data_IF_761628738471
#
_entry.id   IF_761628738471
#
_cell.length_a   1.000
_cell.length_b   1.000
_cell.length_c   1.000
_cell.angle_alpha   90.00
_cell.angle_beta   90.00
_cell.angle_gamma   90.00
#
_symmetry.space_group_name_H-M   'P 1'
#
loop_
_entity.id
_entity.type
_entity.pdbx_description
1 polymer ?
#
# COMPACT_ATOMS: atom_id res chain seq x y z
N UNK A 1 27.50 -6.89 -8.29
CA UNK A 1 27.30 -6.93 -7.21
C UNK A 1 25.84 -6.28 -7.41
N UNK A 2 25.31 -6.58 -6.56
CA UNK A 2 23.57 -5.29 -6.54
C UNK A 2 24.00 -4.22 -5.53
N UNK A 3 23.52 -3.28 -6.72
CA UNK A 3 23.99 -1.91 -6.10
C UNK A 3 22.70 -1.36 -4.81
N UNK A 4 23.24 -1.05 -3.85
CA UNK A 4 22.13 -0.55 -2.84
C UNK A 4 22.04 0.98 -2.44
N UNK A 5 21.11 1.40 -1.77
CA UNK A 5 20.57 2.71 -1.91
C UNK A 5 20.37 3.10 -0.18
N UNK A 6 21.23 3.62 1.01
CA UNK A 6 20.56 3.92 2.26
C UNK A 6 19.06 4.49 2.29
N UNK A 7 18.30 4.17 2.89
CA UNK A 7 17.00 4.85 3.27
C UNK A 7 16.73 4.81 4.89
N UNK A 8 15.79 5.16 5.12
CA UNK A 8 15.13 5.92 6.83
C UNK A 8 14.59 4.21 7.53
N UNK A 9 14.88 3.08 6.35
CA UNK A 9 14.60 1.90 7.08
C UNK A 9 15.68 1.00 7.10
N UNK A 10 16.75 1.36 6.52
CA UNK A 10 17.87 0.70 6.13
C UNK A 10 17.91 0.14 4.51
N UNK A 11 18.89 -0.64 4.05
CA UNK A 11 19.24 -0.27 2.52
C UNK A 11 18.62 -1.17 2.06
N UNK A 12 18.37 -0.56 0.51
CA UNK A 12 17.64 -1.12 -0.01
C UNK A 12 18.35 -1.14 -1.54
N UNK A 13 17.57 -2.33 -2.75
CA UNK A 13 17.90 -2.28 -3.62
C UNK A 13 18.10 -1.36 -4.72
N UNK A 14 18.87 -0.75 -5.22
CA UNK A 14 19.10 0.66 -6.42
C UNK A 14 17.82 0.40 -7.21
N UNK A 15 17.57 -0.41 -7.66
CA UNK A 15 16.48 -0.70 -8.91
C UNK A 15 15.54 -0.19 -8.04
N UNK A 16 15.06 -0.69 -6.83
CA UNK A 16 13.70 -1.10 -6.51
C UNK A 16 13.56 0.66 -5.98
N UNK A 17 14.40 0.97 -5.54
CA UNK A 17 14.14 2.68 -5.35
C UNK A 17 14.41 3.73 -6.75
N UNK A 18 15.10 3.28 -7.79
CA UNK A 18 14.49 3.40 -9.25
C UNK A 18 13.08 3.26 -9.24
N UNK A 19 12.59 1.86 -9.06
CA UNK A 19 10.65 2.06 -9.71
C UNK A 19 10.31 2.93 -8.55
N UNK A 20 10.71 2.95 -7.51
CA UNK A 20 9.35 4.13 -6.17
C UNK A 20 9.72 5.43 -6.49
N UNK A 21 10.70 5.84 -7.68
CA UNK A 21 10.73 7.07 -7.64
C UNK A 21 9.83 7.45 -8.57
N UNK A 22 9.29 6.31 -9.60
CA UNK A 22 8.52 6.95 -11.09
C UNK A 22 7.18 6.44 -10.77
N UNK A 23 6.85 6.31 -9.48
CA UNK A 23 5.75 5.47 -8.77
C UNK A 23 4.11 6.97 -8.81
N UNK A 24 3.25 6.24 -9.25
CA UNK A 24 2.17 7.49 -9.60
C UNK A 24 0.70 7.20 -9.42
N UNK A 25 0.81 6.04 -9.01
CA UNK A 25 -0.56 5.16 -8.20
C UNK A 25 0.22 4.35 -7.27
N UNK A 26 -0.36 4.17 -6.08
CA UNK A 26 -0.38 3.25 -4.97
C UNK A 26 -1.63 2.51 -4.54
N UNK A 27 -1.30 1.00 -4.82
CA UNK A 27 -2.80 0.34 -4.44
C UNK A 27 -2.45 -0.50 -3.46
N UNK A 28 -2.78 -0.44 -2.22
CA UNK A 28 -3.54 -1.31 -1.04
C UNK A 28 -4.27 -2.02 -0.88
N UNK A 29 -4.15 -3.10 -0.39
CA UNK A 29 -4.80 -4.50 0.14
C UNK A 29 -4.92 -3.43 1.99
N UNK A 30 -5.90 -3.92 2.38
CA UNK A 30 -6.12 -3.70 3.71
C UNK A 30 -6.35 -4.20 4.78
N UNK A 31 -6.67 -5.56 5.00
CA UNK A 31 -6.30 -6.49 5.89
C UNK A 31 -5.19 -7.14 5.91
N UNK A 32 -4.07 -7.01 7.11
CA UNK A 32 -2.86 -7.34 6.88
C UNK A 32 -2.29 -6.09 6.45
N UNK A 33 -2.39 -5.60 5.85
CA UNK A 33 -1.73 -4.34 5.32
C UNK A 33 -2.00 -3.15 6.72
N UNK A 34 -2.80 -2.72 6.16
CA UNK A 34 -3.39 -1.57 7.16
C UNK A 34 -4.01 -1.96 7.87
N UNK A 35 -4.05 -3.19 8.64
CA UNK A 35 -4.56 -3.24 9.68
C UNK A 35 -3.51 -4.79 9.90
N UNK A 36 -3.27 -5.55 11.36
CA UNK A 36 -2.83 -6.42 11.70
C UNK A 36 -3.19 -7.58 11.04
N UNK A 37 -4.40 -7.66 10.16
CA UNK A 37 -4.72 -9.02 9.93
C UNK A 37 -6.19 -9.23 10.48
N UNK A 38 -6.09 -9.18 11.72
CA UNK A 38 -7.33 -9.14 12.66
C UNK A 38 -8.45 -8.78 12.44
N UNK A 39 -9.57 -9.47 12.46
CA UNK A 39 -10.81 -9.32 12.59
C UNK A 39 -11.54 -9.64 14.03
N UNK A 40 -11.85 -8.40 14.68
CA UNK A 40 -12.49 -8.29 15.65
C UNK A 40 -14.17 -8.70 15.80
N UNK A 41 -14.97 -9.71 16.34
CA UNK A 41 -16.45 -10.15 16.04
C UNK A 41 -17.34 -9.93 17.64
N UNK A 42 -17.81 -9.33 17.24
CA UNK A 42 -18.69 -9.41 19.19
C UNK A 42 -20.04 -10.51 18.80
N UNK A 43 -20.44 -10.51 19.72
CA UNK A 43 -21.56 -11.87 19.66
C UNK A 43 -22.97 -11.30 19.05
N UNK A 44 -23.18 -9.94 19.01
CA UNK A 44 -24.06 -9.16 18.66
C UNK A 44 -24.22 -8.68 16.94
N UNK A 45 -22.89 -9.20 16.77
CA UNK A 45 -22.35 -8.62 15.25
C UNK A 45 -21.64 -7.41 15.06
N UNK A 46 -21.32 -7.06 16.09
CA UNK A 46 -20.11 -6.02 15.95
C UNK A 46 -18.71 -6.39 15.16
N UNK A 47 -18.50 -5.87 14.04
CA UNK A 47 -16.86 -6.06 13.44
C UNK A 47 -15.99 -4.64 13.85
N UNK A 48 -15.18 -4.93 14.48
CA UNK A 48 -13.86 -3.94 14.80
C UNK A 48 -12.78 -4.23 13.69
N UNK A 49 -12.24 -3.42 13.38
CA UNK A 49 -10.85 -3.32 12.43
C UNK A 49 -10.01 -2.06 12.84
N UNK A 50 -8.46 -2.16 13.34
CA UNK A 50 -7.75 -1.03 13.71
C UNK A 50 -7.00 -1.00 12.76
N UNK A 51 -6.54 0.76 12.67
CA UNK A 51 -5.93 1.35 11.44
C UNK A 51 -5.07 2.22 12.16
N UNK A 52 -3.70 2.13 11.62
CA UNK A 52 -2.37 3.26 11.82
C UNK A 52 -2.42 4.47 11.71
N UNK A 53 -2.41 5.36 12.65
CA UNK A 53 -2.37 6.86 12.04
C UNK A 53 -0.83 7.34 11.09
N UNK A 54 -0.05 6.71 11.66
CA UNK A 54 1.60 6.94 10.71
C UNK A 54 1.34 6.72 9.02
N UNK A 55 0.33 5.53 9.16
CA UNK A 55 -0.22 5.35 8.18
C UNK A 55 -0.89 6.33 7.32
N UNK A 56 -1.77 7.11 8.22
CA UNK A 56 -2.73 8.02 7.59
C UNK A 56 -2.16 9.29 7.03
N UNK A 57 -0.77 9.59 8.24
CA UNK A 57 0.10 10.61 7.57
C UNK A 57 0.76 9.96 5.99
N UNK A 58 1.30 9.13 5.57
CA UNK A 58 2.09 8.83 4.46
C UNK A 58 1.38 8.64 3.94
N UNK A 59 -0.20 8.58 3.68
CA UNK A 59 -0.75 8.38 2.49
C UNK A 59 -1.28 9.96 2.25
N UNK A 60 -1.70 10.89 3.24
CA UNK A 60 -1.58 12.00 3.35
C UNK A 60 -0.84 13.20 2.55
N UNK A 61 0.62 12.55 2.89
CA UNK A 61 2.06 12.80 2.27
C UNK A 61 1.82 12.80 0.84
N UNK A 62 1.75 10.96 0.31
CA UNK A 62 2.03 10.67 -1.18
C UNK A 62 1.04 11.63 -2.13
N UNK A 63 -0.73 11.62 -1.56
CA UNK A 63 -1.22 12.47 -2.19
C UNK A 63 -1.41 14.00 -1.78
N UNK A 64 -0.91 14.26 -1.59
CA UNK A 64 0.05 15.70 -1.71
C UNK A 64 1.05 16.27 -2.59
N UNK A 65 1.66 15.27 -2.76
CA UNK A 65 2.62 14.85 -3.87
C UNK A 65 2.16 14.61 -5.05
N UNK A 66 0.57 14.37 -5.27
CA UNK A 66 0.15 14.21 -6.67
C UNK A 66 0.39 12.91 -6.95
N UNK A 67 0.66 12.13 -5.98
CA UNK A 67 0.24 10.51 -6.06
C UNK A 67 -0.98 10.27 -5.97
N UNK A 68 -1.68 9.30 -6.45
CA UNK A 68 -3.24 8.78 -6.47
C UNK A 68 -3.39 7.40 -5.62
N UNK A 69 -4.03 7.32 -4.99
CA UNK A 69 -3.84 6.04 -3.50
C UNK A 69 -5.17 5.56 -4.24
N UNK A 70 -5.40 3.96 -4.11
CA UNK A 70 -6.46 3.27 -4.31
C UNK A 70 -6.53 2.05 -3.03
N UNK A 71 -7.45 1.25 -2.79
CA UNK A 71 -8.20 0.89 -1.88
C UNK A 71 -8.43 -0.40 -2.84
N UNK A 72 -8.01 -2.10 -3.01
CA UNK A 72 -8.40 -3.05 -3.30
C UNK A 72 -8.33 -4.24 -2.11
N UNK A 73 -9.72 -5.16 -1.30
CA UNK A 73 -10.16 -5.61 -0.43
C UNK A 73 -11.07 -6.73 -0.96
N UNK A 74 -10.99 -7.60 -0.78
CA UNK A 74 -11.76 -8.57 -0.50
C UNK A 74 -13.05 -9.01 0.05
N UNK A 75 -13.12 -7.96 0.93
CA UNK A 75 -13.97 -8.43 2.35
C UNK A 75 -14.83 -6.41 1.99
N UNK A 76 -15.90 -6.46 2.70
CA UNK A 76 -16.55 -5.46 1.99
C UNK A 76 -17.22 -4.96 3.72
N UNK A 77 -16.69 -3.40 4.62
CA UNK A 77 -17.34 -3.20 5.47
C UNK A 77 -17.71 -1.72 5.30
N UNK A 78 -18.08 -1.05 6.17
CA UNK A 78 -18.57 0.67 6.39
C UNK A 78 -17.27 0.87 6.99
N UNK A 79 -16.48 0.37 7.77
CA UNK A 79 -15.23 0.54 8.81
C UNK A 79 -14.28 1.27 7.72
N UNK A 80 -14.10 0.02 6.71
CA UNK A 80 -12.94 0.39 5.52
C UNK A 80 -13.32 1.97 4.92
N UNK A 81 -14.96 1.76 4.36
CA UNK A 81 -15.47 3.33 3.49
C UNK A 81 -14.95 4.13 4.31
N UNK A 82 -15.21 4.28 5.43
CA UNK A 82 -15.40 5.41 6.45
C UNK A 82 -13.91 5.93 6.47
N UNK A 83 -13.00 4.57 6.84
CA UNK A 83 -11.71 5.61 7.24
C UNK A 83 -10.57 5.53 5.67
N UNK A 84 -11.53 4.75 4.98
CA UNK A 84 -10.31 5.45 3.19
C UNK A 84 -10.95 7.05 2.86
N UNK A 85 -12.25 7.16 3.39
CA UNK A 85 -12.80 8.42 2.83
C UNK A 85 -12.33 9.20 3.42
N UNK A 86 -11.58 9.08 5.25
CA UNK A 86 -11.60 10.21 5.69
C UNK A 86 -10.23 10.23 5.40
N UNK A 87 -9.07 9.88 5.23
CA UNK A 87 -8.46 9.66 4.53
C UNK A 87 -7.98 10.42 3.12
N UNK A 88 -9.24 11.15 2.49
CA UNK A 88 -9.85 11.67 1.29
C UNK A 88 -9.39 10.55 0.17
N UNK A 89 -9.47 9.49 0.33
CA UNK A 89 -8.90 8.08 -0.75
C UNK A 89 -10.43 8.18 -1.68
N UNK A 90 -10.50 8.15 -2.68
CA UNK A 90 -11.42 8.15 -4.06
C UNK A 90 -11.58 6.55 -4.53
N UNK A 91 -10.75 6.02 -4.99
CA UNK A 91 -10.58 4.99 -5.49
C UNK A 91 -10.41 4.07 -4.51
N UNK A 92 -12.13 3.33 -3.87
CA UNK A 92 -12.13 2.25 -2.94
C UNK A 92 -12.73 1.15 -3.57
N UNK A 93 -12.02 -0.06 -3.68
CA UNK A 93 -12.59 -1.55 -3.89
C UNK A 93 -13.05 -2.40 -3.25
N UNK A 94 -13.91 -2.96 -2.82
CA UNK A 94 -14.35 -3.50 -1.68
C UNK A 94 -15.19 -4.55 -1.98
N UNK A 95 -15.42 -5.96 -1.98
CA UNK A 95 -15.74 -6.89 -2.37
C UNK A 95 -15.51 -7.51 -3.35
N UNK A 96 -14.10 -7.37 -3.47
CA UNK A 96 -12.92 -7.75 -5.02
C UNK A 96 -12.85 -9.45 -4.63
N UNK A 97 -13.57 -10.53 -5.08
CA UNK A 97 -12.69 -11.39 -5.26
C UNK A 97 -12.00 -11.57 -6.69
N UNK A 98 -12.14 -11.04 -7.98
CA UNK A 98 -10.76 -10.66 -8.65
C UNK A 98 -10.77 -8.82 -8.81
N UNK A 99 -9.45 -9.16 -7.86
CA UNK A 99 -8.63 -8.06 -7.69
C UNK A 99 -7.97 -7.52 -9.06
N UNK A 100 -7.91 -8.22 -9.99
CA UNK A 100 -7.39 -7.78 -11.12
C UNK A 100 -8.43 -6.75 -12.03
N UNK A 101 -9.67 -7.53 -12.08
CA UNK A 101 -10.47 -6.67 -12.62
C UNK A 101 -10.84 -5.26 -12.06
N UNK A 102 -10.66 -5.48 -10.57
CA UNK A 102 -10.46 -3.86 -10.11
C UNK A 102 -9.10 -2.78 -10.50
N UNK A 103 -8.03 -3.34 -10.48
CA UNK A 103 -6.48 -2.92 -10.81
C UNK A 103 -7.15 -2.32 -12.55
N UNK A 104 -7.60 -3.52 -13.33
CA UNK A 104 -7.05 -2.77 -14.66
C UNK A 104 -8.31 -1.24 -14.89
N UNK A 105 -9.62 -1.59 -13.91
CA UNK A 105 -10.23 -0.28 -14.09
C UNK A 105 -9.83 0.89 -13.65
N UNK A 106 -9.08 0.89 -12.35
CA UNK A 106 -8.33 2.02 -11.70
C UNK A 106 -7.44 2.29 -13.13
N UNK A 107 -6.45 1.77 -13.62
CA UNK A 107 -5.45 1.98 -14.82
C UNK A 107 -6.07 2.63 -15.80
N UNK A 108 -7.56 2.29 -15.91
CA UNK A 108 -8.12 2.67 -17.15
C UNK A 108 -8.45 3.93 -16.91
N UNK A 109 -9.30 4.40 -15.78
CA UNK A 109 -9.39 5.16 -14.89
C UNK A 109 -8.62 6.54 -14.88
N UNK A 110 -7.21 6.16 -14.48
CA UNK A 110 -5.90 6.93 -14.56
C UNK A 110 -5.21 7.37 -15.41
N UNK A 111 -5.34 6.59 -16.68
CA UNK A 111 -4.62 6.48 -17.39
C UNK A 111 -2.91 6.21 -16.76
N UNK A 112 -2.90 5.28 -16.13
CA UNK A 112 -1.44 4.70 -15.15
C UNK A 112 -1.37 3.67 -16.09
N UNK A 113 0.06 3.61 -16.43
CA UNK A 113 0.43 2.38 -17.07
C UNK A 113 1.38 1.46 -15.78
N UNK A 114 1.41 0.01 -15.76
CA UNK A 114 1.78 -0.96 -14.70
C UNK A 114 3.19 -0.73 -14.14
N UNK A 115 4.10 -0.14 -15.31
CA UNK A 115 5.42 0.13 -14.59
C UNK A 115 5.80 1.09 -13.43
N UNK A 116 4.35 2.08 -13.31
CA UNK A 116 4.23 3.32 -12.82
C UNK A 116 3.54 3.27 -11.39
N UNK A 117 3.07 2.10 -11.39
CA UNK A 117 2.28 1.44 -10.10
C UNK A 117 2.61 0.89 -9.34
N UNK A 118 2.27 1.11 -7.91
CA UNK A 118 2.79 0.16 -6.65
C UNK A 118 1.84 -0.47 -5.87
N UNK A 119 1.82 -1.57 -5.82
CA UNK A 119 0.96 -2.07 -4.57
C UNK A 119 1.78 -3.19 -3.52
N UNK A 120 0.89 -3.01 -1.99
CA UNK A 120 1.08 -3.28 -0.99
C UNK A 120 0.15 -4.62 -0.90
N UNK A 121 0.74 -5.74 -0.75
CA UNK A 121 -0.18 -6.46 0.26
C UNK A 121 0.21 -7.59 1.14
N UNK A 122 0.09 -8.93 1.43
CA UNK A 122 0.53 -9.68 2.55
C UNK A 122 0.01 -11.09 2.16
N UNK A 123 -1.29 -11.33 1.24
CA UNK A 123 -1.04 -13.00 1.21
C UNK A 123 -1.33 -12.98 -0.55
N UNK A 124 -1.22 -14.45 -0.65
CA UNK A 124 -1.55 -14.67 -2.07
C UNK A 124 -2.38 -14.16 -3.27
N UNK A 125 -3.45 -14.02 -2.46
CA UNK A 125 -4.44 -13.15 -3.33
C UNK A 125 -4.13 -11.94 -3.98
N UNK A 126 -2.89 -11.38 -3.27
CA UNK A 126 -2.78 -10.00 -3.81
C UNK A 126 -2.03 -10.23 -5.30
N UNK A 127 -0.81 -11.76 -5.18
CA UNK A 127 -0.07 -11.62 -6.15
C UNK A 127 -0.05 -11.43 -7.65
N UNK A 128 -1.57 -11.72 -8.07
CA UNK A 128 -2.57 -11.68 -9.66
C UNK A 128 -2.00 -10.20 -10.09
N UNK A 129 -2.30 -9.49 -9.34
CA UNK A 129 -2.13 -7.73 -9.04
C UNK A 129 -0.44 -7.33 -8.95
N UNK A 130 0.42 -7.94 -8.09
CA UNK A 130 1.76 -7.00 -7.82
C UNK A 130 2.19 -8.00 -9.18
N UNK A 131 2.05 -8.96 -9.49
CA UNK A 131 3.32 -9.58 -10.64
C UNK A 131 3.29 -8.71 -11.77
N UNK A 132 2.26 -7.74 -11.70
CA UNK A 132 2.24 -6.84 -13.20
C UNK A 132 2.80 -5.49 -12.80
N UNK A 133 2.36 -4.90 -11.57
CA UNK A 133 3.04 -3.53 -11.35
C UNK A 133 4.86 -3.64 -10.92
N UNK A 134 4.98 -2.26 -11.08
CA UNK A 134 6.34 -1.72 -11.19
C UNK A 134 7.02 -2.00 -9.42
N UNK A 135 6.54 -1.37 -8.75
CA UNK A 135 6.66 -1.83 -7.21
C UNK A 135 5.63 -3.03 -6.75
N UNK A 136 6.30 -4.05 -5.94
CA UNK A 136 5.76 -5.06 -5.85
C UNK A 136 6.15 -5.24 -3.68
N UNK A 137 5.35 -4.22 -3.21
CA UNK A 137 6.03 -4.45 -1.81
C UNK A 137 4.76 -5.83 -0.86
N UNK A 138 5.64 -6.59 -0.48
CA UNK A 138 4.85 -7.29 0.66
C UNK A 138 5.60 -6.83 2.47
N UNK A 139 4.06 -6.69 2.93
CA UNK A 139 4.67 -6.20 4.05
C UNK A 139 5.17 -7.34 5.05
N UNK A 140 6.38 -7.15 6.48
CA UNK A 140 7.37 -8.04 6.79
C UNK A 140 6.89 -9.04 7.34
N UNK A 141 5.24 -9.40 7.62
CA UNK A 141 5.07 -10.24 8.63
C UNK A 141 3.72 -10.98 7.34
N UNK A 142 3.79 -10.87 5.86
CA UNK A 142 3.43 -11.21 4.50
C UNK A 142 3.26 -12.67 4.94
N UNK A 143 2.55 -13.85 4.24
CA UNK A 143 2.61 -14.51 3.75
C UNK A 143 3.57 -15.18 3.29
N UNK A 144 5.10 -16.08 3.69
CA UNK A 144 6.01 -16.07 2.93
C UNK A 144 6.68 -16.52 1.75
N UNK A 145 5.42 -16.70 0.86
CA UNK A 145 5.49 -16.99 -0.35
C UNK A 145 5.17 -15.91 -1.70
N UNK A 146 4.82 -14.73 -0.47
CA UNK A 146 4.32 -13.27 -1.67
C UNK A 146 5.54 -12.75 -0.91
N UNK A 147 6.15 -12.56 -0.12
CA UNK A 147 7.52 -11.94 0.28
C UNK A 147 8.71 -12.33 -0.31
N UNK A 148 8.55 -13.61 -0.95
CA UNK A 148 9.81 -13.91 -1.81
C UNK A 148 9.73 -14.05 -3.58
N UNK A 149 8.18 -13.28 -3.72
CA UNK A 149 7.81 -12.74 -5.38
C UNK A 149 7.61 -11.92 -5.28
N UNK A 150 7.56 -10.74 -4.21
CA UNK A 150 8.09 -8.88 -4.00
C UNK A 150 9.15 -8.83 -4.19
N UNK A 151 9.14 -7.06 -4.87
CA UNK A 151 10.83 -7.37 -4.88
C UNK A 151 10.81 -6.22 -3.58
N UNK A 152 10.28 -6.20 -2.91
CA UNK A 152 10.15 -4.92 -1.83
C UNK A 152 9.90 -5.66 -0.21
N UNK A 153 10.61 -6.06 0.32
CA UNK A 153 9.43 -6.58 1.79
C UNK A 153 9.92 -5.05 3.09
N UNK A 154 8.87 -5.11 3.25
CA UNK A 154 8.96 -3.41 4.27
C UNK A 154 9.74 -4.21 5.58
N UNK A 155 10.32 -3.93 6.70
CA UNK A 155 10.92 -3.76 7.71
C UNK A 155 9.55 -3.53 8.92
N UNK A 156 8.65 -3.05 8.82
CA UNK A 156 7.43 -3.02 9.33
C UNK A 156 6.06 -3.79 9.11
N UNK A 157 5.64 -4.09 10.37
CA UNK A 157 4.84 -5.28 9.76
C UNK A 157 3.28 -4.80 9.98
N UNK A 158 2.34 -5.42 8.65
CA UNK A 158 1.03 -4.74 8.57
C UNK A 158 0.07 -4.10 9.84
N UNK A 159 -0.54 -3.15 9.50
CA UNK A 159 -0.96 -1.99 10.50
C UNK A 159 -0.19 -1.59 11.74
N UNK A 160 1.31 -1.79 11.59
CA UNK A 160 2.32 -0.97 12.81
C UNK A 160 3.26 -0.08 11.47
N UNK A 161 2.42 0.46 10.59
CA UNK A 161 3.50 1.53 10.23
C UNK A 161 3.94 1.05 8.77
N UNK A 162 3.65 -0.24 8.06
CA UNK A 162 3.81 -0.68 7.13
C UNK A 162 3.94 -0.04 5.56
N UNK A 163 2.38 0.52 5.23
CA UNK A 163 2.07 1.72 4.36
C UNK A 163 2.99 3.25 4.39
N UNK A 164 3.05 3.50 6.02
CA UNK A 164 4.14 4.81 6.07
C UNK A 164 5.27 4.61 5.56
N UNK A 165 6.15 3.34 5.85
CA UNK A 165 7.33 2.87 5.16
C UNK A 165 7.32 2.84 3.76
N UNK A 166 6.55 1.97 3.03
CA UNK A 166 6.54 2.58 1.67
C UNK A 166 6.25 4.16 0.92
N UNK A 167 4.96 4.58 1.91
CA UNK A 167 5.36 5.95 1.57
C UNK A 167 6.62 6.92 1.41
N UNK A 168 7.18 6.69 2.30
CA UNK A 168 8.80 7.01 2.72
C UNK A 168 9.43 6.85 1.49
N UNK A 169 9.47 6.15 1.29
CA UNK A 169 10.24 5.07 0.75
C UNK A 169 10.16 6.06 -0.92
N UNK A 170 8.64 6.23 -1.46
CA UNK A 170 8.53 6.77 -2.78
C UNK A 170 9.05 8.12 -2.75
N UNK A 171 8.94 8.99 -1.32
CA UNK A 171 9.07 10.31 -1.16
C UNK A 171 10.29 10.43 -1.16
N UNK A 172 11.31 9.85 -0.25
CA UNK A 172 12.56 9.95 -0.71
C UNK A 172 13.50 9.42 -1.72
N UNK A 173 12.63 8.27 -2.50
CA UNK A 173 13.39 8.03 -4.05
C UNK A 173 13.42 9.29 -4.86
N UNK A 174 12.06 10.04 -4.84
CA UNK A 174 11.51 11.76 -5.24
C UNK A 174 12.52 12.94 -4.73
N UNK A 175 13.05 12.84 -3.60
CA UNK A 175 13.97 13.78 -3.24
C UNK A 175 12.74 14.78 -2.43
N UNK A 176 11.38 14.26 -1.73
CA UNK A 176 10.48 14.88 -1.77
C UNK A 176 9.87 14.66 -0.12
N UNK A 177 10.74 13.95 0.73
CA UNK A 177 10.47 13.02 1.94
C UNK A 177 10.22 14.58 2.90
N UNK A 178 10.72 16.18 2.85
CA UNK A 178 10.99 16.75 3.85
C UNK A 178 9.37 17.83 3.06
N UNK A 179 8.95 17.72 1.69
CA UNK A 179 8.62 18.97 1.36
C UNK A 179 7.24 18.44 1.36
N UNK A 180 6.15 17.37 1.61
CA UNK A 180 5.06 16.88 1.73
C UNK A 180 4.91 16.15 3.00
N UNK A 181 3.64 16.79 3.97
CA UNK A 181 3.37 16.75 4.94
C UNK A 181 1.98 16.12 5.03
N UNK A 182 1.98 15.30 5.77
CA UNK A 182 0.45 14.53 5.78
C UNK A 182 -0.14 15.31 7.75
N UNK A 183 -1.32 14.17 7.77
CA UNK A 183 -1.91 14.66 8.99
C UNK A 183 -2.08 13.24 9.79
N UNK A 184 -1.81 13.20 10.87
CA UNK A 184 -1.42 11.65 11.46
C UNK A 184 -2.78 11.62 12.13
N UNK A 185 -3.84 11.23 11.21
CA UNK A 185 -5.08 10.93 11.64
C UNK A 185 -5.60 9.45 11.18
#
# INVERSE_FOLDING_TARGET
MTQTVETLYGTVNSDVFAIAKEIKLLICDVDGVFSDGRIYMGNNGEELKTFHTRDGYGIKSLMNAGIEIAIITGRKSQIVENRMTALGIKLIYQGQDDKVKAYQDICDKLSVIPKNTGYIGDDLIDWPVMEKVGLKACVADGHPLLAKRANYVTTIKGGHGAVREVCDLILQARNELDVHKGLSI
#
